data_IF_330802025276
#
_entry.id   IF_330802025276
#
_cell.length_a   1.000
_cell.length_b   1.000
_cell.length_c   1.000
_cell.angle_alpha   90.00
_cell.angle_beta   90.00
_cell.angle_gamma   90.00
#
_symmetry.space_group_name_H-M   'P 1'
#
loop_
_entity.id
_entity.type
_entity.pdbx_description
1 polymer ?
#
# COMPACT_ATOMS: atom_id res chain seq x y z
N UNK A 1 -22.64 -17.25 -27.65
CA UNK A 1 -23.27 -18.05 -27.24
C UNK A 1 -21.52 -19.00 -26.97
N UNK A 2 -20.26 -19.00 -26.39
CA UNK A 2 -19.49 -20.18 -25.62
C UNK A 2 -19.11 -19.58 -24.54
N UNK A 3 -19.52 -19.92 -23.13
CA UNK A 3 -19.33 -20.15 -22.11
C UNK A 3 -18.05 -20.36 -21.94
N UNK A 4 -17.00 -20.44 -22.33
CA UNK A 4 -15.49 -20.97 -21.75
C UNK A 4 -15.49 -20.56 -20.15
N UNK A 5 -15.70 -21.80 -19.32
CA UNK A 5 -14.97 -21.71 -18.17
C UNK A 5 -13.63 -22.00 -18.54
N UNK A 6 -12.83 -20.84 -18.61
CA UNK A 6 -11.33 -21.01 -18.44
C UNK A 6 -11.31 -20.54 -17.45
N UNK A 7 -11.05 -21.77 -16.58
CA UNK A 7 -10.12 -22.28 -15.27
C UNK A 7 -9.14 -21.34 -15.43
N UNK A 8 -7.70 -20.44 -14.82
CA UNK A 8 -6.98 -20.53 -15.22
C UNK A 8 -6.19 -21.19 -13.45
N UNK A 9 -5.15 -22.52 -14.02
CA UNK A 9 -4.22 -22.80 -13.24
C UNK A 9 -3.23 -22.33 -12.87
N UNK A 10 -3.67 -21.85 -11.40
CA UNK A 10 -2.22 -20.72 -11.07
C UNK A 10 -1.06 -20.91 -10.23
N UNK A 11 -0.56 -22.44 -10.86
CA UNK A 11 0.67 -22.98 -10.59
C UNK A 11 1.49 -22.53 -11.45
N UNK A 12 1.34 -22.06 -12.57
CA UNK A 12 2.40 -21.86 -13.17
C UNK A 12 3.04 -20.02 -13.30
N UNK A 13 1.80 -19.48 -12.40
CA UNK A 13 2.23 -18.20 -12.24
C UNK A 13 3.00 -18.22 -10.44
N UNK A 14 2.46 -19.35 -9.65
CA UNK A 14 3.50 -19.63 -8.65
C UNK A 14 4.68 -19.82 -8.54
N UNK A 15 4.95 -20.49 -10.00
CA UNK A 15 6.65 -21.15 -10.30
C UNK A 15 7.61 -19.80 -10.75
N UNK A 16 6.47 -19.24 -11.39
CA UNK A 16 7.65 -18.55 -12.24
C UNK A 16 8.14 -17.02 -11.21
N UNK A 17 6.78 -17.05 -10.26
CA UNK A 17 6.81 -16.00 -9.04
C UNK A 17 8.03 -16.28 -8.26
N UNK A 18 7.67 -17.62 -7.80
CA UNK A 18 9.11 -18.16 -6.81
C UNK A 18 10.33 -18.47 -7.48
N UNK A 19 10.47 -18.29 -8.81
CA UNK A 19 11.98 -18.07 -9.41
C UNK A 19 12.18 -16.89 -9.25
N UNK A 20 10.89 -16.06 -10.10
CA UNK A 20 11.89 -14.40 -9.89
C UNK A 20 11.85 -13.68 -8.35
N UNK A 21 10.82 -13.84 -7.61
CA UNK A 21 11.16 -13.49 -6.09
C UNK A 21 12.78 -13.83 -5.75
N UNK A 22 13.08 -15.58 -5.41
CA UNK A 22 13.96 -15.98 -5.38
C UNK A 22 15.55 -15.17 -5.85
N UNK A 23 15.44 -14.96 -6.95
CA UNK A 23 16.66 -14.06 -8.12
C UNK A 23 16.62 -13.03 -7.28
N UNK A 24 15.22 -12.20 -7.48
CA UNK A 24 15.13 -10.90 -6.64
C UNK A 24 15.61 -10.21 -5.32
N UNK A 25 15.36 -11.15 -4.45
CA UNK A 25 15.29 -11.38 -2.62
C UNK A 25 17.07 -11.62 -2.35
N UNK A 26 17.44 -12.55 -3.34
CA UNK A 26 18.59 -13.40 -3.05
C UNK A 26 18.86 -14.75 -2.18
N UNK A 27 17.53 -14.77 -1.89
CA UNK A 27 16.74 -15.81 -0.75
C UNK A 27 15.73 -16.66 -1.55
N UNK A 28 15.95 -17.88 -1.32
CA UNK A 28 15.08 -18.68 -1.96
C UNK A 28 13.79 -18.49 -1.86
N UNK A 29 12.74 -18.54 -2.83
CA UNK A 29 10.89 -18.63 -2.27
C UNK A 29 10.52 -20.15 -2.01
N UNK A 30 10.53 -20.24 -1.29
CA UNK A 30 9.89 -21.60 -0.66
C UNK A 30 8.62 -21.34 -0.96
N UNK A 31 8.02 -22.50 -1.38
CA UNK A 31 6.85 -22.54 -1.96
C UNK A 31 6.04 -23.52 -0.48
N UNK A 32 4.81 -22.96 0.05
CA UNK A 32 4.52 -23.32 1.28
C UNK A 32 4.81 -22.73 2.41
N UNK A 33 5.72 -21.85 2.38
CA UNK A 33 5.97 -20.94 3.34
C UNK A 33 4.95 -20.03 3.21
N UNK A 34 5.08 -19.09 4.65
CA UNK A 34 4.00 -17.53 4.71
C UNK A 34 5.54 -16.84 4.28
N UNK A 35 4.46 -15.99 3.31
CA UNK A 35 5.18 -14.88 2.68
C UNK A 35 4.52 -13.93 3.23
N UNK A 36 4.98 -12.20 3.42
CA UNK A 36 3.88 -11.17 3.43
C UNK A 36 3.56 -10.84 2.35
N UNK A 37 2.07 -10.57 2.12
CA UNK A 37 1.53 -10.73 0.85
C UNK A 37 1.61 -8.98 -0.03
N UNK A 38 2.35 -7.77 0.83
CA UNK A 38 2.85 -6.71 0.37
C UNK A 38 4.02 -6.90 -0.04
N UNK A 39 5.33 -7.52 0.55
CA UNK A 39 6.84 -7.96 -0.19
C UNK A 39 6.01 -8.75 -1.54
N UNK A 40 5.49 -9.61 -1.64
CA UNK A 40 5.28 -10.57 -2.94
C UNK A 40 4.96 -9.56 -3.95
N UNK A 41 3.59 -8.67 -3.36
CA UNK A 41 3.07 -7.29 -4.60
C UNK A 41 4.02 -6.60 -4.68
N UNK A 42 5.20 -6.14 -3.99
CA UNK A 42 6.29 -5.20 -4.23
C UNK A 42 6.89 -5.92 -5.46
N UNK A 43 7.60 -6.99 -5.34
CA UNK A 43 8.14 -7.88 -6.27
C UNK A 43 7.41 -7.98 -7.37
N UNK A 44 6.35 -8.30 -7.99
CA UNK A 44 5.37 -8.46 -8.78
C UNK A 44 5.71 -6.94 -9.42
N UNK A 45 4.98 -6.15 -9.19
CA UNK A 45 5.04 -4.36 -9.09
C UNK A 45 6.42 -4.30 -9.70
N UNK A 46 7.26 -3.89 -9.23
CA UNK A 46 8.75 -3.69 -9.45
C UNK A 46 9.26 -4.52 -10.94
N UNK A 47 8.65 -6.01 -11.01
CA UNK A 47 9.01 -6.67 -12.00
C UNK A 47 8.24 -5.95 -13.74
N UNK A 48 6.88 -5.44 -13.39
CA UNK A 48 5.99 -5.15 -14.26
C UNK A 48 7.08 -3.63 -14.74
N UNK A 49 7.09 -2.93 -13.70
CA UNK A 49 8.07 -1.27 -14.20
C UNK A 49 9.23 -1.32 -14.64
N UNK A 50 9.95 -2.56 -14.85
CA UNK A 50 10.71 -2.40 -15.10
C UNK A 50 10.98 -3.34 -16.59
N UNK A 51 9.92 -4.56 -16.89
CA UNK A 51 9.85 -4.69 -18.05
C UNK A 51 8.75 -3.59 -19.58
N UNK A 52 8.04 -2.97 -18.34
CA UNK A 52 7.22 -1.59 -19.56
C UNK A 52 7.53 -0.68 -19.02
N UNK A 53 8.48 0.56 -19.72
CA UNK A 53 8.91 1.92 -19.21
C UNK A 53 7.40 2.56 -19.44
N UNK A 54 6.37 2.43 -19.77
CA UNK A 54 4.76 2.69 -19.75
C UNK A 54 3.89 2.74 -18.70
N UNK A 55 3.92 1.33 -17.61
CA UNK A 55 3.75 1.29 -16.63
C UNK A 55 4.04 1.64 -15.46
N UNK A 56 5.25 2.25 -15.78
CA UNK A 56 6.04 2.89 -14.25
C UNK A 56 4.93 4.45 -13.58
N UNK A 57 4.25 4.80 -14.37
CA UNK A 57 3.22 5.62 -13.51
C UNK A 57 1.73 5.27 -13.26
N UNK A 58 1.89 3.92 -13.37
CA UNK A 58 0.69 3.46 -13.63
C UNK A 58 0.32 3.02 -11.52
N UNK A 59 1.24 2.94 -11.06
CA UNK A 59 0.93 2.16 -9.74
C UNK A 59 2.11 3.49 -8.32
N UNK A 60 3.10 3.83 -9.47
CA UNK A 60 3.90 4.93 -8.21
C UNK A 60 3.09 6.11 -8.02
N UNK A 61 2.89 5.41 -6.65
CA UNK A 61 3.18 7.56 -5.84
C UNK A 61 4.33 8.22 -5.75
N UNK A 62 4.25 9.44 -5.95
CA UNK A 62 5.46 10.01 -5.40
C UNK A 62 4.94 11.12 -4.35
N UNK A 63 5.79 11.30 -3.38
CA UNK A 63 5.49 12.45 -2.12
C UNK A 63 7.06 13.36 -2.24
N UNK A 64 7.02 14.54 -2.10
CA UNK A 64 7.98 15.43 -1.34
C UNK A 64 7.76 15.13 0.59
N UNK A 65 8.70 15.41 0.76
CA UNK A 65 8.80 15.04 2.50
C UNK A 65 9.96 16.58 2.45
N UNK A 66 9.27 17.55 3.12
CA UNK A 66 10.09 18.68 3.32
C UNK A 66 10.41 18.80 5.51
N UNK A 67 11.70 18.65 5.84
CA UNK A 67 12.45 18.36 7.03
C UNK A 67 12.26 20.03 7.46
N UNK A 68 11.74 20.89 8.47
CA UNK A 68 12.10 22.30 9.01
C UNK A 68 12.84 22.04 10.20
N UNK A 69 13.72 22.22 10.45
CA UNK A 69 14.78 22.32 12.25
C UNK A 69 14.20 23.85 12.45
N UNK A 70 13.45 23.22 13.82
CA UNK A 70 13.18 24.44 14.89
C UNK A 70 13.99 25.65 15.07
N UNK A 71 15.93 25.33 15.12
CA UNK A 71 16.53 26.07 16.36
C UNK A 71 16.83 26.62 14.80
N UNK A 72 17.17 26.47 14.01
CA UNK A 72 17.84 27.14 12.91
C UNK A 72 17.06 27.64 11.23
N UNK A 73 15.56 27.22 11.79
CA UNK A 73 14.70 27.22 10.65
C UNK A 73 15.49 26.72 9.08
N UNK A 74 16.51 26.10 9.00
CA UNK A 74 16.96 25.18 7.79
C UNK A 74 15.88 23.99 7.68
N UNK A 75 14.98 24.05 6.34
CA UNK A 75 14.76 23.03 5.40
C UNK A 75 15.23 22.49 4.51
N UNK A 76 15.12 21.04 4.45
CA UNK A 76 15.66 20.10 3.42
C UNK A 76 14.35 19.20 2.68
N UNK A 77 14.17 19.13 1.46
CA UNK A 77 13.53 18.78 0.74
C UNK A 77 13.89 16.93 0.32
N UNK A 78 13.27 16.23 0.51
CA UNK A 78 13.74 14.92 -0.13
C UNK A 78 11.94 14.00 -0.65
N UNK A 79 12.43 13.61 -1.90
CA UNK A 79 11.70 12.73 -2.73
C UNK A 79 11.39 11.34 -2.41
N UNK A 80 10.20 10.94 -2.37
CA UNK A 80 9.91 9.16 -2.36
C UNK A 80 9.19 9.08 -3.60
N UNK A 81 9.30 7.51 -4.28
CA UNK A 81 8.51 6.98 -4.57
C UNK A 81 8.12 5.65 -5.09
N UNK A 82 6.80 5.21 -4.24
CA UNK A 82 6.66 4.06 -4.03
C UNK A 82 5.51 3.67 -4.52
N UNK A 83 5.46 2.06 -5.34
CA UNK A 83 4.05 1.62 -5.65
C UNK A 83 2.92 0.82 -4.68
N UNK A 84 3.32 1.22 -3.47
CA UNK A 84 2.41 0.76 -2.29
C UNK A 84 2.52 1.54 -1.59
N UNK A 85 1.81 2.38 -1.02
CA UNK A 85 1.53 3.78 -0.06
C UNK A 85 1.51 2.79 0.86
N UNK A 86 2.20 2.91 2.23
CA UNK A 86 2.19 2.46 3.42
C UNK A 86 1.33 3.66 4.51
N UNK A 87 0.30 3.19 5.52
CA UNK A 87 -0.02 4.09 6.08
C UNK A 87 -0.58 3.81 7.49
N UNK A 88 -0.49 4.43 8.79
CA UNK A 88 -0.88 3.80 10.13
C UNK A 88 -2.20 3.94 9.88
N UNK A 89 -2.36 2.98 10.93
CA UNK A 89 -4.06 2.64 11.76
C UNK A 89 -4.96 3.34 11.91
N UNK A 90 -5.87 4.04 11.21
CA UNK A 90 -6.76 4.69 12.22
C UNK A 90 -8.03 3.99 11.78
N UNK A 91 -9.44 4.88 11.94
CA UNK A 91 -10.82 4.27 12.20
C UNK A 91 -11.04 3.71 10.33
N UNK A 92 -10.52 4.84 9.45
CA UNK A 92 -10.72 4.70 8.29
C UNK A 92 -9.82 4.92 7.43
N UNK A 93 -9.96 4.42 6.10
CA UNK A 93 -8.89 4.37 5.15
C UNK A 93 -8.53 5.88 4.79
N UNK A 94 -9.49 6.89 4.68
CA UNK A 94 -9.20 8.18 4.63
C UNK A 94 -8.76 8.58 5.96
N UNK A 95 -8.99 8.31 6.94
CA UNK A 95 -8.50 8.82 8.00
C UNK A 95 -6.72 8.72 8.20
N UNK A 96 -6.36 6.96 7.72
CA UNK A 96 -5.16 6.65 7.81
C UNK A 96 -4.14 7.49 6.30
N UNK A 97 -4.97 7.99 5.11
CA UNK A 97 -4.77 8.80 4.24
C UNK A 97 -3.87 9.86 4.63
N UNK A 98 -5.28 11.06 5.37
CA UNK A 98 -5.06 12.32 5.52
C UNK A 98 -3.63 12.43 6.75
N UNK A 99 -3.34 11.51 7.66
CA UNK A 99 -2.35 11.48 8.61
C UNK A 99 -1.10 11.96 8.01
N UNK A 100 -0.83 10.89 6.63
CA UNK A 100 0.45 10.65 6.39
C UNK A 100 0.96 11.93 5.26
N UNK A 101 -0.33 12.92 5.14
CA UNK A 101 -0.11 13.99 4.71
C UNK A 101 -0.19 15.31 5.83
N UNK A 102 -0.38 15.15 6.92
CA UNK A 102 -0.33 16.01 8.31
C UNK A 102 0.97 16.79 8.25
N UNK A 103 1.29 17.85 8.72
CA UNK A 103 2.75 18.17 9.37
C UNK A 103 2.84 17.37 10.68
N UNK A 104 3.90 16.75 10.51
CA UNK A 104 4.32 16.13 12.43
C UNK A 104 5.31 16.77 13.00
N UNK A 105 5.39 16.72 14.43
CA UNK A 105 6.34 17.15 15.02
C UNK A 105 7.62 15.97 15.34
N UNK A 106 8.76 16.55 15.02
CA UNK A 106 10.03 15.77 14.62
C UNK A 106 10.87 16.03 16.08
N UNK A 107 10.34 15.59 17.35
CA UNK A 107 10.88 15.52 18.69
C UNK A 107 11.57 14.18 19.50
N UNK A 108 12.09 14.26 20.88
CA UNK A 108 12.35 13.21 21.77
C UNK A 108 13.24 12.29 20.74
N UNK A 109 13.14 10.85 20.66
CA UNK A 109 13.62 9.73 19.56
C UNK A 109 13.36 10.04 18.34
N UNK A 110 13.20 11.19 17.69
CA UNK A 110 12.62 11.30 16.48
C UNK A 110 13.17 12.76 15.89
N UNK A 111 13.97 13.19 16.93
CA UNK A 111 14.57 14.49 16.50
C UNK A 111 15.42 14.74 15.00
N UNK A 112 15.47 15.14 14.16
CA UNK A 112 15.75 15.78 12.93
C UNK A 112 17.37 15.68 12.88
N UNK A 113 18.46 15.00 12.21
CA UNK A 113 19.70 15.68 11.89
C UNK A 113 19.84 16.80 10.99
N UNK A 114 20.10 17.93 11.91
CA UNK A 114 20.29 19.21 11.26
C UNK A 114 21.50 19.40 10.25
N UNK A 115 22.06 19.65 9.30
CA UNK A 115 22.76 19.32 7.96
C UNK A 115 23.73 21.08 8.69
N UNK A 116 23.05 22.34 9.40
CA UNK A 116 23.41 23.61 9.56
C UNK A 116 24.02 23.52 11.47
N UNK A 117 22.80 22.94 12.02
CA UNK A 117 23.37 22.70 13.55
C UNK A 117 24.24 21.42 13.64
N UNK A 118 24.69 20.94 12.65
CA UNK A 118 25.38 19.43 13.31
C UNK A 118 24.63 18.90 14.48
N UNK A 119 23.89 19.08 14.99
CA UNK A 119 23.13 17.71 16.12
C UNK A 119 22.07 17.32 15.67
N UNK A 120 21.33 16.74 15.97
CA UNK A 120 20.01 16.57 16.76
C UNK A 120 19.07 17.58 17.01
N UNK A 121 18.06 17.98 16.55
CA UNK A 121 17.07 18.97 16.54
C UNK A 121 15.83 19.00 16.54
N UNK A 122 14.58 19.18 17.04
CA UNK A 122 13.54 19.49 17.08
C UNK A 122 13.36 19.89 15.84
N UNK A 123 11.97 19.78 15.42
CA UNK A 123 11.54 19.98 13.96
C UNK A 123 10.19 19.71 13.53
N UNK A 124 9.37 19.64 12.19
CA UNK A 124 8.78 19.53 11.51
C UNK A 124 8.43 18.81 10.18
N UNK A 125 8.33 17.62 9.84
CA UNK A 125 8.16 17.10 8.50
C UNK A 125 6.31 17.28 7.87
N UNK A 126 6.54 17.84 6.67
CA UNK A 126 5.26 18.01 6.28
C UNK A 126 5.65 16.74 4.96
N UNK A 127 4.16 15.99 4.25
CA UNK A 127 4.15 15.04 3.16
C UNK A 127 3.17 15.60 2.55
N UNK A 128 3.51 16.13 1.30
CA UNK A 128 3.04 16.75 -0.03
C UNK A 128 2.72 15.82 -1.03
N UNK A 129 1.93 15.12 -1.43
CA UNK A 129 1.79 14.41 -2.92
C UNK A 129 1.63 14.94 -3.88
N UNK A 130 3.02 14.46 -5.15
CA UNK A 130 3.67 15.23 -5.81
C UNK A 130 3.14 14.54 -7.16
N UNK A 131 2.86 13.26 -7.27
CA UNK A 131 2.08 12.32 -8.15
C UNK A 131 1.52 11.60 -7.65
N UNK A 132 -0.05 11.41 -8.20
CA UNK A 132 -1.27 10.14 -8.08
C UNK A 132 -0.97 9.25 -9.39
N UNK A 133 -0.94 8.19 -8.51
CA UNK A 133 -1.11 6.99 -9.62
C UNK A 133 -2.44 6.64 -9.98
N UNK A 134 -2.40 6.03 -10.84
CA UNK A 134 -3.96 5.74 -11.58
C UNK A 134 -4.59 4.22 -11.00
N UNK A 135 -3.92 4.02 -10.61
CA UNK A 135 -3.94 2.55 -9.36
C UNK A 135 -3.40 2.63 -8.15
N UNK A 136 -4.09 3.01 -7.18
CA UNK A 136 -3.35 3.22 -5.89
C UNK A 136 -3.61 1.99 -5.10
N UNK A 137 -2.22 1.20 -4.79
CA UNK A 137 -2.21 0.09 -3.72
C UNK A 137 -1.87 1.03 -2.12
N UNK A 138 -2.51 0.39 -1.22
CA UNK A 138 -2.74 1.29 0.17
C UNK A 138 -2.62 -0.04 0.94
N UNK A 139 -1.07 -0.22 1.70
CA UNK A 139 -0.81 -1.23 3.31
C UNK A 139 -1.37 -0.59 4.16
N UNK A 140 -1.81 -0.78 5.13
CA UNK A 140 -1.87 -0.66 6.59
C UNK A 140 -0.75 -1.29 7.65
N UNK A 141 -0.16 -0.92 7.83
CA UNK A 141 1.26 -1.11 8.97
C UNK A 141 0.91 -1.77 9.75
N UNK A 142 0.01 -2.45 9.84
CA UNK A 142 -0.35 -3.67 10.92
C UNK A 142 0.58 -3.95 11.97
N UNK A 143 2.12 -4.27 11.70
CA UNK A 143 2.89 -5.14 11.94
C UNK A 143 3.57 -4.43 13.11
N UNK A 144 4.29 -4.20 13.98
CA UNK A 144 5.02 -3.36 14.62
C UNK A 144 6.40 -4.36 15.08
N UNK A 145 7.46 -3.74 14.75
CA UNK A 145 8.84 -4.75 15.77
C UNK A 145 8.89 -4.38 17.01
N UNK A 146 8.82 -5.59 18.08
CA UNK A 146 9.21 -5.21 19.27
C UNK A 146 10.41 -5.94 19.70
N UNK A 147 11.44 -6.64 18.78
CA UNK A 147 12.43 -7.28 18.99
C UNK A 147 12.74 -8.19 17.68
N UNK A 148 13.94 -9.05 17.83
CA UNK A 148 14.42 -9.35 16.93
C UNK A 148 13.60 -10.40 16.50
N UNK A 149 12.85 -10.58 15.39
CA UNK A 149 11.61 -11.86 14.58
C UNK A 149 10.78 -11.67 16.05
N UNK A 150 10.67 -10.32 16.42
CA UNK A 150 9.26 -10.35 17.32
C UNK A 150 8.59 -9.32 16.55
N UNK A 151 6.80 -9.85 16.57
CA UNK A 151 6.25 -8.45 15.70
C UNK A 151 4.77 -8.68 16.58
N UNK A 152 4.28 -7.46 16.90
CA UNK A 152 3.02 -7.34 17.48
C UNK A 152 1.98 -6.65 16.38
N UNK A 153 0.87 -7.13 16.05
CA UNK A 153 -0.24 -7.04 14.96
C UNK A 153 -0.89 -6.30 15.64
N UNK A 154 -0.91 -5.27 15.36
CA UNK A 154 -2.49 -4.11 15.56
C UNK A 154 -3.68 -4.84 15.07
N UNK A 155 -4.93 -5.05 15.58
CA UNK A 155 -5.96 -5.38 15.13
C UNK A 155 -6.76 -4.51 15.18
N UNK A 156 -7.15 -2.89 15.40
CA UNK A 156 -8.01 -2.08 15.22
C UNK A 156 -8.35 -2.20 13.89
N UNK A 157 -9.93 -2.26 13.97
CA UNK A 157 -10.76 -2.65 12.87
C UNK A 157 -10.66 -0.84 12.08
N UNK A 158 -10.51 -1.36 10.75
CA UNK A 158 -10.39 0.20 9.71
C UNK A 158 -11.72 -0.48 8.74
N UNK A 159 -12.23 0.55 8.56
CA UNK A 159 -13.99 0.69 7.95
C UNK A 159 -12.98 0.83 6.55
N UNK A 160 -13.66 0.15 5.10
CA UNK A 160 -13.25 0.10 3.93
C UNK A 160 -13.81 0.94 3.63
N UNK A 161 -13.27 2.13 3.13
CA UNK A 161 -13.66 3.45 2.41
C UNK A 161 -14.08 3.18 1.04
N UNK A 162 -15.52 2.96 0.49
CA UNK A 162 -15.41 2.78 -1.02
C UNK A 162 -15.32 3.49 -1.94
N UNK A 163 -14.71 4.96 -1.38
CA UNK A 163 -14.44 5.98 -2.33
C UNK A 163 -12.91 6.47 -1.10
N UNK A 164 -12.15 6.74 -1.94
CA UNK A 164 -11.15 7.89 -1.55
C UNK A 164 -10.57 9.04 -2.27
N UNK A 165 -9.72 9.93 -1.80
CA UNK A 165 -9.41 11.17 -2.62
C UNK A 165 -7.97 11.58 -2.37
N UNK A 166 -7.51 11.83 -3.17
CA UNK A 166 -5.95 12.49 -3.35
C UNK A 166 -5.50 13.73 -3.78
N UNK A 167 -4.70 14.69 -3.37
CA UNK A 167 -4.86 16.14 -3.92
C UNK A 167 -3.35 16.35 -3.93
N UNK A 168 -2.64 16.34 -5.36
CA UNK A 168 -1.24 16.54 -5.74
C UNK A 168 -1.54 18.13 -5.05
N UNK A 169 -0.08 18.32 -4.32
CA UNK A 169 0.10 19.76 -3.99
C UNK A 169 0.54 21.02 -4.58
N UNK A 170 1.20 20.15 -5.90
CA UNK A 170 2.21 21.28 -6.71
C UNK A 170 1.05 21.76 -7.84
N UNK A 171 -0.15 21.51 -7.92
CA UNK A 171 -0.67 22.26 -8.91
C UNK A 171 -1.27 23.60 -8.27
N UNK A 172 -1.70 24.60 -8.99
CA UNK A 172 -3.02 26.06 -8.19
C UNK A 172 -3.70 25.68 -9.58
N UNK A 173 -5.36 25.85 -8.92
CA UNK A 173 -5.73 24.63 -7.39
C UNK A 173 -4.99 23.50 -7.93
N UNK A 174 -5.35 22.95 -6.98
CA UNK A 174 -4.67 21.14 -6.33
C UNK A 174 -5.50 20.70 -7.30
N UNK A 175 -5.13 19.73 -7.62
CA UNK A 175 -5.62 18.61 -8.59
C UNK A 175 -6.28 17.55 -7.72
N UNK A 176 -7.49 17.13 -7.70
CA UNK A 176 -7.81 16.40 -6.61
C UNK A 176 -8.29 14.93 -7.42
N UNK A 177 -8.14 13.73 -6.86
CA UNK A 177 -8.21 12.56 -8.03
C UNK A 177 -9.34 11.44 -6.89
N UNK A 178 -10.24 11.52 -7.27
CA UNK A 178 -10.95 10.31 -6.87
C UNK A 178 -10.80 8.85 -6.59
N UNK A 179 -10.74 8.15 -6.08
CA UNK A 179 -10.59 6.30 -6.08
C UNK A 179 -11.59 6.01 -5.65
N UNK A 180 -11.39 4.53 -6.80
CA UNK A 180 -12.79 3.73 -5.90
C UNK A 180 -12.27 2.54 -5.92
N UNK A 181 -12.54 1.91 -4.54
CA UNK A 181 -12.29 0.46 -4.10
C UNK A 181 -12.48 -0.44 -5.09
N UNK A 182 -11.70 -1.47 -5.36
CA UNK A 182 -11.69 -2.38 -6.44
C UNK A 182 -11.27 -3.78 -5.58
N UNK A 183 -10.54 -3.99 -4.41
CA UNK A 183 -9.92 -5.20 -4.16
C UNK A 183 -9.20 -4.51 -2.91
N UNK A 184 -9.33 -5.91 -1.96
CA UNK A 184 -9.08 -5.95 -0.47
C UNK A 184 -8.07 -7.39 -0.21
N UNK A 185 -7.33 -7.36 0.24
CA UNK A 185 -6.55 -8.44 0.95
C UNK A 185 -6.60 -8.34 2.58
N UNK A 186 -7.03 -9.51 3.15
CA UNK A 186 -7.48 -9.66 4.41
C UNK A 186 -6.83 -10.50 4.81
N UNK A 187 -6.03 -10.49 5.86
CA UNK A 187 -4.82 -10.87 6.68
C UNK A 187 -5.25 -11.47 8.21
N UNK A 188 -6.02 -12.66 8.20
CA UNK A 188 -5.85 -13.08 9.94
C UNK A 188 -4.87 -14.16 10.25
N UNK A 189 -4.75 -14.22 11.64
CA UNK A 189 -3.89 -14.93 12.16
C UNK A 189 -2.76 -13.83 12.94
N UNK A 190 -1.47 -14.18 13.09
CA UNK A 190 -0.08 -13.84 13.29
C UNK A 190 0.71 -13.41 12.69
N UNK A 191 1.89 -12.56 12.98
CA UNK A 191 2.97 -12.63 11.72
C UNK A 191 3.56 -14.04 11.21
N UNK A 192 4.08 -14.37 12.16
CA UNK A 192 4.47 -16.17 11.18
C UNK A 192 3.44 -17.08 10.92
N UNK A 193 2.30 -16.76 11.15
CA UNK A 193 1.04 -18.13 11.49
C UNK A 193 -0.35 -17.49 10.93
N UNK A 194 0.01 -17.24 9.69
CA UNK A 194 -1.77 -16.23 8.85
C UNK A 194 -2.29 -17.13 8.20
N UNK A 195 -3.49 -16.74 7.81
CA UNK A 195 -3.75 -16.76 6.48
C UNK A 195 -4.64 -15.82 5.61
N UNK A 196 -4.65 -15.35 4.48
CA UNK A 196 -4.51 -14.28 3.58
C UNK A 196 -6.25 -14.86 2.55
N UNK A 197 -7.13 -13.63 2.83
CA UNK A 197 -8.01 -13.58 1.66
C UNK A 197 -8.05 -12.33 1.07
N UNK A 198 -8.77 -12.53 0.09
CA UNK A 198 -9.45 -11.59 -0.99
C UNK A 198 -10.65 -11.47 -0.98
N UNK A 199 -11.35 -9.52 -1.20
CA UNK A 199 -12.28 -9.52 -1.78
C UNK A 199 -12.02 -8.42 -3.09
N UNK A 200 -12.90 -8.85 -3.87
CA UNK A 200 -12.55 -8.33 -5.27
C UNK A 200 -13.68 -8.12 -6.22
N UNK A 201 -13.86 -6.97 -6.60
CA UNK A 201 -14.85 -6.40 -7.47
C UNK A 201 -14.84 -6.68 -9.17
N UNK A 202 -15.67 -7.88 -8.96
CA UNK A 202 -16.27 -8.00 -10.52
C UNK A 202 -16.67 -6.46 -11.41
N UNK A 203 -16.01 -5.74 -12.55
CA UNK A 203 -16.09 -4.98 -12.56
C UNK A 203 -17.40 -4.88 -13.71
N UNK A 204 -17.34 -6.24 -14.15
CA UNK A 204 -18.41 -6.67 -15.38
C UNK A 204 -20.38 -6.51 -15.00
N UNK A 205 -19.78 -7.18 -14.00
CA UNK A 205 -21.03 -7.34 -12.74
C UNK A 205 -21.62 -6.53 -11.93
N UNK A 206 -20.18 -5.72 -11.50
CA UNK A 206 -20.41 -5.02 -10.19
C UNK A 206 -20.58 -5.93 -9.01
N UNK A 207 -20.53 -6.70 -8.97
CA UNK A 207 -20.43 -7.86 -7.77
C UNK A 207 -18.64 -7.36 -7.00
N UNK A 208 -19.17 -8.08 -5.75
CA UNK A 208 -18.16 -8.37 -4.65
C UNK A 208 -17.77 -9.49 -4.61
N UNK A 209 -17.07 -10.30 -4.60
CA UNK A 209 -16.23 -11.95 -4.02
C UNK A 209 -15.83 -11.74 -3.31
N UNK A 210 -15.61 -12.60 -2.41
CA UNK A 210 -14.74 -13.04 -1.19
C UNK A 210 -14.14 -14.34 -2.25
N UNK A 211 -12.68 -14.69 -2.14
CA UNK A 211 -11.74 -15.70 -2.52
C UNK A 211 -10.86 -15.91 -1.51
N UNK A 212 -11.15 -17.23 -1.04
CA UNK A 212 -10.41 -17.87 -0.02
C UNK A 212 -9.99 -19.80 -0.78
N UNK A 213 -8.72 -19.35 -1.08
CA UNK A 213 -7.90 -20.85 -1.93
C UNK A 213 -8.87 -20.89 -2.87
N UNK A 214 -9.05 -22.47 -3.17
CA UNK A 214 -10.10 -22.73 -4.27
C UNK A 214 -11.89 -22.17 -4.03
N UNK A 215 -11.78 -21.23 -2.69
CA UNK A 215 -13.33 -21.10 -2.53
C UNK A 215 -13.93 -19.65 -3.00
N UNK A 216 -14.55 -19.83 -4.09
CA UNK A 216 -15.06 -17.97 -4.40
C UNK A 216 -16.50 -17.76 -4.35
N UNK A 217 -16.82 -17.24 -3.63
CA UNK A 217 -18.59 -16.91 -3.43
C UNK A 217 -18.74 -15.38 -3.48
N UNK A 218 -19.94 -14.98 -3.83
CA UNK A 218 -19.84 -13.63 -3.15
C UNK A 218 -20.05 -13.20 -2.20
N UNK A 219 -20.00 -11.50 -2.04
CA UNK A 219 -19.64 -11.31 -0.38
C UNK A 219 -19.82 -9.68 -0.46
N UNK A 220 -19.94 -9.07 0.43
CA UNK A 220 -19.77 -7.79 0.84
C UNK A 220 -18.45 -7.08 1.25
N UNK A 221 -17.87 -6.53 0.92
CA UNK A 221 -16.45 -5.88 1.27
C UNK A 221 -16.29 -5.42 2.74
N UNK A 222 -17.59 -4.82 3.40
CA UNK A 222 -17.80 -4.39 4.75
C UNK A 222 -17.69 -5.84 5.63
N UNK A 223 -17.68 -7.09 5.07
CA UNK A 223 -17.47 -8.32 5.86
C UNK A 223 -15.87 -8.72 6.46
N UNK A 224 -15.03 -8.07 5.62
CA UNK A 224 -13.64 -7.82 6.12
C UNK A 224 -13.70 -7.13 7.66
N UNK A 225 -12.70 -8.37 7.89
CA UNK A 225 -12.61 -8.13 9.10
C UNK A 225 -11.02 -7.34 9.72
N UNK A 226 -10.08 -7.63 9.24
CA UNK A 226 -8.36 -7.27 9.28
C UNK A 226 -7.90 -6.79 7.83
N UNK A 227 -8.43 -5.77 7.08
CA UNK A 227 -8.25 -5.75 5.90
C UNK A 227 -6.60 -5.38 5.76
N UNK A 228 -5.54 -5.63 5.05
CA UNK A 228 -4.24 -5.28 4.99
C UNK A 228 -3.73 -4.66 3.92
N UNK A 229 -4.53 -5.09 2.78
CA UNK A 229 -4.26 -4.06 1.37
C UNK A 229 -5.04 -3.81 1.00
N UNK A 230 -5.23 -2.18 0.34
CA UNK A 230 -6.32 -2.12 -0.60
C UNK A 230 -5.93 -1.55 -1.79
N UNK A 231 -7.02 -2.01 -2.82
CA UNK A 231 -6.59 -1.74 -4.28
C UNK A 231 -8.00 -0.87 -4.69
N UNK A 232 -7.11 0.59 -5.14
CA UNK A 232 -8.22 1.62 -5.44
C UNK A 232 -7.94 2.23 -7.35
N UNK A 233 -8.84 1.98 -7.96
CA UNK A 233 -8.84 2.78 -9.24
C UNK A 233 -8.74 3.91 -9.10
N UNK A 234 -8.40 5.04 -10.29
CA UNK A 234 -8.90 6.57 -10.08
C UNK A 234 -10.22 6.41 -11.09
N UNK A 235 -11.08 6.77 -10.73
CA UNK A 235 -12.29 6.81 -11.21
C UNK A 235 -12.57 7.73 -12.92
N UNK A 236 -11.83 8.82 -12.77
CA UNK A 236 -11.45 8.38 -14.41
C UNK A 236 -10.89 7.63 -15.28
N UNK A 237 -10.56 6.48 -14.91
CA UNK A 237 -10.53 5.21 -15.65
C UNK A 237 -12.22 4.56 -15.75
N UNK A 238 -12.42 4.48 -14.95
CA UNK A 238 -13.64 3.67 -14.98
C UNK A 238 -15.01 4.01 -15.64
N UNK A 239 -15.24 5.24 -16.34
CA UNK A 239 -16.01 5.56 -17.54
C UNK A 239 -15.94 5.31 -18.81
#
# INVERSE_FOLDING_TARGET
MASGNNCVDPKFLVDRLGTFISTASGSPFIPNRSNDAPEVLGYILNNISTTRATTGNLFTTSVSIERTCDSCQNSSISEDSQPILRVPIRSTVGASLREIFCTSMLDGENQLSCSVCHSLEDGTSESKLTRAPEVLIIQLLRFTSIGPQQFIKNTMKVSCDTEVSLSEADSDPPISHVYRLVGIIDHSGTFSDGHYTCFVLDRSSNKWFLCNDSVVKQSDPSLCKNPYVFFYIRKSLLM
#
